data_IF_433295419549
#
_entry.id   IF_433295419549
#
_cell.length_a   1.000
_cell.length_b   1.000
_cell.length_c   1.000
_cell.angle_alpha   90.00
_cell.angle_beta   90.00
_cell.angle_gamma   90.00
#
_symmetry.space_group_name_H-M   'P 1'
#
loop_
_entity.id
_entity.type
_entity.pdbx_description
1 polymer ?
#
# COMPACT_ATOMS: atom_id res chain seq x y z
N UNK A 1 -1.68 -14.31 -0.07
CA UNK A 1 -2.14 -15.34 0.50
C UNK A 1 -1.77 -15.67 1.84
N UNK A 2 -0.10 -15.69 1.78
CA UNK A 2 0.28 -15.79 3.42
C UNK A 2 -0.75 -15.02 4.31
N UNK A 3 -0.70 -13.73 4.09
CA UNK A 3 -0.89 -12.81 5.25
C UNK A 3 -2.75 -13.08 5.53
N UNK A 4 -3.10 -13.62 4.50
CA UNK A 4 -4.94 -13.90 4.72
C UNK A 4 -5.39 -15.06 5.79
N UNK A 5 -4.28 -16.35 6.00
CA UNK A 5 -4.71 -17.11 6.74
C UNK A 5 -3.79 -17.06 8.45
N UNK A 6 -3.33 -15.59 8.38
CA UNK A 6 -2.97 -15.18 9.73
C UNK A 6 -3.63 -14.07 10.33
N UNK A 7 -4.61 -13.85 10.03
CA UNK A 7 -5.07 -12.56 10.29
C UNK A 7 -6.06 -12.50 11.70
N UNK A 8 -5.89 -13.82 12.20
CA UNK A 8 -6.65 -13.23 13.44
C UNK A 8 -5.38 -13.49 14.64
N UNK A 9 -3.89 -14.13 14.28
CA UNK A 9 -2.53 -13.70 14.99
C UNK A 9 -2.30 -12.11 14.65
N UNK A 10 -2.63 -11.96 13.72
CA UNK A 10 -2.34 -10.18 13.31
C UNK A 10 -3.65 -8.70 13.46
N UNK A 11 -4.33 -9.37 14.70
CA UNK A 11 -5.17 -8.27 14.95
C UNK A 11 -6.36 -7.94 13.53
N UNK A 12 -6.95 -9.18 12.91
CA UNK A 12 -7.93 -9.02 11.35
C UNK A 12 -7.37 -8.65 10.49
N UNK A 13 -6.18 -7.77 10.57
CA UNK A 13 -5.18 -7.42 9.02
C UNK A 13 -4.52 -8.30 8.38
N UNK A 14 -5.07 -8.38 7.07
CA UNK A 14 -4.70 -9.45 6.03
C UNK A 14 -4.28 -9.19 4.28
N UNK A 15 -4.88 -7.45 4.18
CA UNK A 15 -3.86 -6.87 2.95
C UNK A 15 -2.85 -5.96 3.42
N UNK A 16 -2.35 -5.80 2.55
CA UNK A 16 -1.05 -4.71 2.70
C UNK A 16 -1.54 -3.47 1.08
N UNK A 17 -1.87 -2.47 1.26
CA UNK A 17 -1.73 -1.67 0.00
C UNK A 17 -0.29 -0.91 0.83
N UNK A 18 0.39 -0.85 -1.25
CA UNK A 18 1.50 -0.34 -1.38
C UNK A 18 1.08 0.73 -2.32
N UNK A 19 1.87 1.55 -1.75
CA UNK A 19 2.22 3.35 -2.81
C UNK A 19 3.76 3.07 -3.47
N UNK A 20 4.35 3.29 -4.20
CA UNK A 20 5.10 3.76 -4.77
C UNK A 20 5.53 5.23 -5.14
N UNK A 21 6.33 6.28 -4.75
CA UNK A 21 6.63 6.97 -5.66
C UNK A 21 7.83 6.36 -7.07
N UNK A 22 7.19 6.41 -8.34
CA UNK A 22 7.98 6.38 -9.58
C UNK A 22 9.31 7.05 -9.74
N UNK A 23 9.37 8.28 -9.47
CA UNK A 23 10.52 9.24 -9.53
C UNK A 23 11.47 8.57 -8.28
N UNK A 24 11.20 8.75 -7.22
CA UNK A 24 11.93 8.52 -5.99
C UNK A 24 12.75 7.01 -5.60
N UNK A 25 11.56 6.34 -5.84
CA UNK A 25 11.58 4.82 -5.29
C UNK A 25 11.29 4.97 -4.22
N UNK A 26 10.63 5.74 -3.50
CA UNK A 26 10.22 5.51 -1.81
C UNK A 26 8.59 5.10 -1.97
N UNK A 27 8.63 4.32 -0.66
CA UNK A 27 7.63 3.47 -0.63
C UNK A 27 7.35 3.34 0.59
N UNK A 28 5.66 3.14 0.74
CA UNK A 28 4.71 2.97 1.80
C UNK A 28 4.26 1.84 1.41
N UNK A 29 3.96 0.69 2.83
CA UNK A 29 3.07 -0.03 2.80
C UNK A 29 2.28 0.20 3.98
N UNK A 30 1.10 0.04 3.79
CA UNK A 30 0.03 -0.11 4.85
C UNK A 30 -0.57 -1.16 5.28
N UNK A 31 -1.04 -1.44 6.31
CA UNK A 31 -2.15 -2.80 6.30
C UNK A 31 -3.52 -2.58 6.70
N UNK A 32 -3.69 -3.22 6.10
CA UNK A 32 -5.37 -3.31 5.67
C UNK A 32 -6.32 -4.70 6.08
N UNK A 33 -7.13 -4.39 6.99
CA UNK A 33 -8.33 -5.42 7.74
C UNK A 33 -9.43 -5.86 6.76
N UNK A 34 -9.25 -5.31 5.83
CA UNK A 34 -10.66 -5.13 4.79
C UNK A 34 -9.99 -4.25 3.26
N UNK A 35 -10.35 -5.24 2.08
CA UNK A 35 -9.81 -4.17 0.82
C UNK A 35 -11.49 -3.81 0.22
N UNK A 36 -12.16 -3.23 0.89
CA UNK A 36 -12.90 -2.49 0.66
C UNK A 36 -12.31 -1.09 0.20
N UNK A 37 -13.33 -0.21 -0.81
CA UNK A 37 -13.02 1.14 -0.90
C UNK A 37 -12.70 2.45 0.26
N UNK A 38 -13.48 2.11 1.28
CA UNK A 38 -13.40 2.72 2.34
C UNK A 38 -12.22 2.90 3.10
N UNK A 39 -11.81 1.86 3.52
CA UNK A 39 -10.40 1.10 3.84
C UNK A 39 -9.51 1.65 3.29
N UNK A 40 -9.23 1.49 1.88
CA UNK A 40 -8.76 1.85 0.94
C UNK A 40 -8.14 3.30 0.84
N UNK A 41 -9.33 3.97 1.02
CA UNK A 41 -9.47 5.40 1.11
C UNK A 41 -8.66 6.23 2.01
N UNK A 42 -8.61 5.96 3.42
CA UNK A 42 -8.42 5.70 4.64
C UNK A 42 -7.06 5.76 4.85
N UNK A 43 -6.45 4.27 3.92
CA UNK A 43 -5.15 4.08 3.93
C UNK A 43 -4.27 5.38 3.32
N UNK A 44 -4.80 5.45 1.99
CA UNK A 44 -4.41 6.10 1.09
C UNK A 44 -4.02 7.82 1.81
N UNK A 45 -5.41 8.20 1.94
CA UNK A 45 -4.92 9.18 2.99
C UNK A 45 -3.83 9.38 4.10
N UNK A 46 -4.12 8.80 4.88
CA UNK A 46 -2.96 8.31 6.09
C UNK A 46 -1.08 8.47 5.22
N UNK A 47 -1.22 7.68 3.81
CA UNK A 47 -0.09 7.73 3.17
C UNK A 47 0.66 8.59 2.91
N UNK A 48 -0.49 9.96 2.21
CA UNK A 48 -0.32 10.81 1.87
C UNK A 48 0.23 11.89 3.16
N UNK A 49 -0.45 12.08 4.04
CA UNK A 49 -0.33 12.02 5.57
C UNK A 49 1.42 12.34 6.11
N UNK A 50 1.43 10.90 5.93
CA UNK A 50 2.74 10.45 5.95
C UNK A 50 3.92 10.91 4.94
N UNK A 51 3.42 10.56 3.96
CA UNK A 51 4.79 11.48 3.16
C UNK A 51 4.57 12.74 2.98
N UNK A 52 3.85 13.93 3.56
CA UNK A 52 3.91 14.97 3.60
C UNK A 52 4.95 15.37 5.18
N UNK A 53 5.03 14.46 6.14
CA UNK A 53 5.57 14.28 7.52
C UNK A 53 7.00 14.32 7.18
N UNK A 54 7.22 12.91 6.40
CA UNK A 54 8.66 12.76 5.86
C UNK A 54 9.48 13.63 4.72
N UNK A 55 8.79 15.00 4.92
CA UNK A 55 9.17 15.98 3.59
C UNK A 55 8.65 15.82 1.82
N UNK A 56 7.82 14.49 1.79
CA UNK A 56 7.67 14.26 0.41
C UNK A 56 6.54 14.82 -0.26
N UNK A 57 6.50 15.40 -1.25
CA UNK A 57 5.55 16.07 -2.62
C UNK A 57 4.31 15.42 -2.27
N UNK A 58 3.02 15.78 -2.35
CA UNK A 58 2.03 15.16 -2.67
C UNK A 58 2.10 15.05 -4.26
N UNK A 59 1.41 13.61 -4.26
CA UNK A 59 1.49 13.31 -6.22
C UNK A 59 0.46 14.42 -6.99
N UNK A 60 1.08 14.62 -7.97
CA UNK A 60 0.36 14.98 -8.68
C UNK A 60 -1.18 13.97 -9.70
N UNK A 61 -0.27 12.94 -9.77
CA UNK A 61 -0.63 11.58 -10.69
C UNK A 61 -0.82 10.56 -9.96
N UNK A 62 -1.99 10.16 -10.10
CA UNK A 62 -1.61 8.43 -9.21
C UNK A 62 -2.22 7.75 -10.35
N UNK A 63 -1.58 6.66 -10.42
CA UNK A 63 -1.65 5.66 -11.52
C UNK A 63 -1.98 4.70 -10.55
N UNK A 64 -3.54 3.47 -10.37
CA UNK A 64 -3.62 3.01 -10.10
C UNK A 64 -4.44 1.54 -11.03
N UNK A 65 -4.38 0.49 -10.48
CA UNK A 65 -5.56 -0.49 -11.54
C UNK A 65 -6.72 -0.41 -11.55
N UNK A 66 -7.50 -1.27 -12.41
CA UNK A 66 -8.70 -0.92 -12.75
C UNK A 66 -9.27 -1.55 -11.30
N UNK A 67 -8.82 -1.99 -10.43
CA UNK A 67 -9.57 -2.34 -9.34
C UNK A 67 -11.10 -1.68 -8.70
N UNK A 68 -12.25 -2.15 -8.17
CA UNK A 68 -13.39 -1.64 -8.06
C UNK A 68 -13.07 -0.80 -6.71
N UNK A 69 -11.95 -0.91 -6.14
CA UNK A 69 -11.32 -0.57 -4.86
C UNK A 69 -11.11 0.95 -5.26
N UNK A 70 -10.83 1.20 -5.90
CA UNK A 70 -10.08 2.81 -5.94
C UNK A 70 -10.91 3.50 -7.11
N UNK A 71 -12.02 2.82 -7.49
CA UNK A 71 -13.46 3.38 -8.07
C UNK A 71 -14.88 4.08 -7.64
N UNK A 72 -14.63 3.81 -6.11
CA UNK A 72 -15.55 4.34 -5.05
C UNK A 72 -15.24 5.93 -5.05
N UNK A 73 -16.49 6.07 -4.11
CA UNK A 73 -16.53 7.56 -3.93
C UNK A 73 -15.72 8.42 -2.93
N UNK A 74 -15.65 7.31 -2.20
CA UNK A 74 -14.78 7.83 -1.21
C UNK A 74 -13.16 8.35 -1.39
N UNK A 75 -12.63 7.65 -2.58
CA UNK A 75 -11.37 7.42 -2.62
C UNK A 75 -10.89 8.63 -3.97
N UNK A 76 -12.20 8.89 -4.93
CA UNK A 76 -12.44 9.99 -5.34
C UNK A 76 -12.11 11.35 -4.39
N UNK A 77 -12.82 11.34 -3.45
CA UNK A 77 -13.28 12.55 -2.50
C UNK A 77 -11.80 12.53 -1.90
N UNK A 78 -11.18 11.57 -1.17
CA UNK A 78 -9.62 11.59 -0.94
C UNK A 78 -8.51 12.49 -2.02
N UNK A 79 -8.40 11.92 -3.28
CA UNK A 79 -7.82 12.33 -4.30
C UNK A 79 -8.31 13.45 -4.46
N UNK A 80 -9.18 14.50 -4.67
CA UNK A 80 -10.33 15.26 -4.96
C UNK A 80 -9.39 16.67 -4.00
N UNK A 81 -9.25 16.03 -2.32
CA UNK A 81 -9.07 16.93 -1.45
C UNK A 81 -7.78 17.20 -1.66
N UNK A 82 -6.72 16.34 -2.01
CA UNK A 82 -5.13 16.64 -2.23
C UNK A 82 -5.37 16.82 -3.71
N UNK A 83 -5.97 17.50 -4.40
CA UNK A 83 -5.52 17.80 -5.84
C UNK A 83 -5.22 16.66 -6.70
N UNK A 84 -5.04 15.55 -6.57
CA UNK A 84 -4.13 14.19 -7.17
C UNK A 84 -5.45 13.99 -8.08
N UNK A 85 -4.48 13.38 -9.78
CA UNK A 85 -5.49 12.77 -10.71
C UNK A 85 -5.43 11.70 -10.75
N UNK A 86 -6.32 10.77 -10.51
CA UNK A 86 -6.16 9.28 -10.95
C UNK A 86 -6.07 9.05 -12.53
N UNK A 87 -5.28 8.23 -13.16
CA UNK A 87 -5.09 7.81 -14.31
C UNK A 87 -5.24 6.51 -14.18
N UNK A 88 -5.58 5.82 -15.71
CA UNK A 88 -5.46 4.15 -15.84
C UNK A 88 -4.39 4.11 -17.16
N UNK A 89 -3.46 4.17 -17.52
CA UNK A 89 -2.34 3.25 -18.28
C UNK A 89 -1.98 2.32 -18.36
N UNK A 90 -2.19 1.43 -19.71
CA UNK A 90 -1.61 -0.12 -19.59
C UNK A 90 -0.21 0.19 -19.99
N UNK A 91 0.44 0.88 -19.34
CA UNK A 91 2.32 1.41 -19.14
C UNK A 91 2.77 0.22 -18.48
N UNK A 92 3.47 -1.12 -19.05
CA UNK A 92 3.83 -1.84 -18.39
C UNK A 92 5.12 -1.63 -17.66
N UNK A 93 6.27 -0.59 -17.75
CA UNK A 93 6.60 -0.25 -16.90
C UNK A 93 6.87 0.24 -15.36
N UNK A 94 5.16 1.41 -15.31
CA UNK A 94 5.06 1.65 -14.24
C UNK A 94 4.39 0.29 -13.50
N UNK A 95 3.73 -0.33 -14.27
CA UNK A 95 3.40 -1.76 -13.78
C UNK A 95 4.32 -2.61 -12.96
N UNK A 96 5.56 -2.94 -13.90
CA UNK A 96 6.67 -3.52 -13.11
C UNK A 96 7.59 -3.30 -12.06
N UNK A 97 7.60 -1.49 -11.78
CA UNK A 97 7.61 -0.98 -10.78
C UNK A 97 7.35 -1.20 -9.62
N UNK A 98 6.18 -1.49 -9.32
CA UNK A 98 5.41 -1.98 -8.27
C UNK A 98 5.05 -3.41 -7.86
N UNK A 99 5.33 -4.37 -9.01
CA UNK A 99 5.35 -5.80 -9.12
C UNK A 99 6.36 -5.73 -8.40
N UNK A 100 7.74 -5.26 -8.52
CA UNK A 100 9.02 -5.51 -8.49
C UNK A 100 8.88 -5.19 -6.82
N UNK A 101 8.87 -4.03 -6.03
CA UNK A 101 8.57 -3.83 -4.91
C UNK A 101 7.74 -4.87 -4.16
N UNK A 102 6.66 -5.35 -4.61
CA UNK A 102 5.35 -6.49 -4.05
C UNK A 102 6.51 -7.70 -3.77
N UNK A 103 7.42 -8.07 -5.02
CA UNK A 103 8.04 -9.36 -4.75
C UNK A 103 8.82 -9.38 -3.57
N UNK A 104 9.39 -7.91 -3.73
CA UNK A 104 10.73 -7.71 -2.57
C UNK A 104 10.22 -7.59 -1.44
N UNK A 105 8.66 -6.99 -1.33
CA UNK A 105 8.15 -6.81 0.62
C UNK A 105 7.96 -8.33 0.53
N UNK A 106 7.28 -9.19 -0.55
CA UNK A 106 6.77 -10.18 -0.17
C UNK A 106 8.07 -11.22 0.97
N UNK A 107 9.02 -11.33 -0.34
CA UNK A 107 10.53 -11.83 -0.16
C UNK A 107 10.65 -11.77 1.54
N UNK A 108 11.07 -10.35 1.75
CA UNK A 108 11.27 -10.22 3.64
C UNK A 108 9.93 -10.00 4.29
N UNK A 109 8.85 -10.54 4.15
CA UNK A 109 8.07 -10.89 5.04
C UNK A 109 8.19 -12.19 5.16
N UNK A 110 8.26 -13.05 3.74
CA UNK A 110 8.59 -14.65 4.13
C UNK A 110 10.16 -14.72 4.95
N UNK A 111 10.78 -14.59 5.01
CA UNK A 111 12.07 -13.86 5.73
C UNK A 111 12.01 -13.32 7.29
N UNK A 112 11.34 -12.94 7.49
CA UNK A 112 10.69 -12.15 8.71
C UNK A 112 9.90 -13.35 9.57
N UNK A 113 9.02 -14.04 8.91
CA UNK A 113 8.38 -15.05 9.07
C UNK A 113 9.37 -16.43 9.66
N UNK A 114 10.29 -16.70 9.35
CA UNK A 114 10.69 -17.20 8.86
C UNK A 114 12.44 -17.75 10.37
N UNK A 115 12.90 -16.55 10.63
CA UNK A 115 13.61 -15.86 11.67
C UNK A 115 13.04 -15.71 13.24
N UNK A 116 11.96 -15.05 13.02
CA UNK A 116 11.03 -14.86 14.26
C UNK A 116 10.10 -16.29 14.61
N UNK A 117 10.31 -17.24 13.62
CA UNK A 117 9.07 -18.46 13.91
C UNK A 117 7.93 -18.26 14.64
N UNK A 118 7.11 -16.97 14.07
CA UNK A 118 5.88 -15.88 14.28
C UNK A 118 5.43 -15.60 13.21
N UNK A 119 4.18 -15.73 12.95
CA UNK A 119 3.08 -14.77 11.70
C UNK A 119 2.89 -13.68 12.22
N UNK A 120 3.09 -13.28 13.11
CA UNK A 120 3.17 -11.54 13.32
C UNK A 120 3.66 -10.77 12.77
N UNK A 121 3.17 -9.36 11.77
CA UNK A 121 3.71 -8.45 11.28
C UNK A 121 3.58 -7.06 11.27
N UNK A 122 2.45 -6.77 12.15
CA UNK A 122 2.11 -5.67 12.48
C UNK A 122 2.80 -4.80 13.32
N UNK A 123 3.64 -5.00 14.09
CA UNK A 123 4.11 -4.66 15.50
C UNK A 123 5.65 -4.96 15.10
N UNK A 124 6.21 -5.69 14.07
CA UNK A 124 7.59 -5.99 14.59
C UNK A 124 8.85 -5.92 13.13
N UNK A 125 8.10 -4.76 12.86
CA UNK A 125 9.06 -3.86 11.24
C UNK A 125 9.16 -4.87 10.47
N UNK A 126 8.25 -5.67 10.13
CA UNK A 126 8.17 -6.70 9.57
C UNK A 126 7.58 -6.10 8.07
N UNK A 127 6.69 -4.57 8.37
CA UNK A 127 6.18 -3.56 7.59
C UNK A 127 7.46 -2.30 7.21
N UNK A 128 8.34 -2.66 6.12
CA UNK A 128 9.02 -1.79 5.65
C UNK A 128 8.20 -0.11 5.57
N UNK A 129 8.33 0.65 5.88
CA UNK A 129 8.27 2.64 5.79
C UNK A 129 9.55 2.72 5.56
N UNK A 130 9.68 3.17 4.28
CA UNK A 130 10.94 3.94 3.80
C UNK A 130 12.32 3.29 4.01
#
# INVERSE_FOLDING_TARGET
>A
VIMRNYSDQNEGYCNIITVIDTFSKFAWAFPLKKKDGISVSKALEKIIEQAKTQNHQTPKLLHADKGLEFENKHFKNVLKKYGIHMYHTQNEEKSAIIERFNRTLNGKMRLCFEVQKSKKWINRGCILYG
#
